data_IF_072525358818
#
_entry.id   IF_072525358818
#
_cell.length_a   1.000
_cell.length_b   1.000
_cell.length_c   1.000
_cell.angle_alpha   90.00
_cell.angle_beta   90.00
_cell.angle_gamma   90.00
#
_symmetry.space_group_name_H-M   'P 1'
#
loop_
_entity.id
_entity.type
_entity.pdbx_description
1 polymer ?
#
# COMPACT_ATOMS: atom_id res chain seq x y z
N UNK A 1 1.85 8.62 15.31
CA UNK A 1 2.77 8.05 14.96
C UNK A 1 3.02 6.79 14.45
N UNK A 2 2.51 6.19 14.05
CA UNK A 2 1.95 4.61 13.10
C UNK A 2 2.71 4.09 11.91
N UNK A 3 3.51 5.24 11.58
CA UNK A 3 3.90 4.88 9.69
C UNK A 3 5.09 3.54 9.37
N UNK A 4 5.18 3.44 10.96
CA UNK A 4 6.77 2.38 10.55
C UNK A 4 6.20 1.21 10.23
N UNK A 5 5.37 0.03 10.34
CA UNK A 5 4.84 -1.26 10.27
C UNK A 5 4.80 -2.14 8.92
N UNK A 6 4.23 -0.98 8.21
CA UNK A 6 3.77 -1.15 6.50
C UNK A 6 4.62 -0.21 5.06
N UNK A 7 5.08 0.85 5.83
CA UNK A 7 5.36 1.46 4.42
C UNK A 7 4.45 2.29 3.78
N UNK A 8 3.83 2.63 4.49
CA UNK A 8 2.45 3.79 3.30
C UNK A 8 2.66 4.87 3.92
N UNK A 9 3.19 5.68 3.08
CA UNK A 9 3.38 7.31 2.86
C UNK A 9 2.91 7.93 1.69
N UNK A 10 2.39 9.21 2.10
CA UNK A 10 2.45 10.19 1.29
C UNK A 10 4.13 10.90 0.84
N UNK A 11 3.63 10.97 -0.65
CA UNK A 11 5.46 11.68 -1.33
C UNK A 11 4.34 13.00 -2.26
N UNK A 12 3.61 13.01 -2.98
CA UNK A 12 3.48 14.31 -2.91
C UNK A 12 2.73 15.72 -2.22
N UNK A 13 2.69 16.38 -2.42
CA UNK A 13 1.38 18.01 -1.83
C UNK A 13 -0.18 17.28 -2.14
N UNK A 14 -0.91 17.27 -1.00
CA UNK A 14 -2.10 17.27 -0.99
C UNK A 14 -2.48 15.97 -1.09
N UNK A 15 -1.52 15.11 -1.11
CA UNK A 15 -1.95 13.03 -1.27
C UNK A 15 -1.76 12.41 -2.13
N UNK A 16 -1.38 13.58 -3.36
CA UNK A 16 -1.80 12.82 -4.92
C UNK A 16 -1.03 11.57 -5.78
N UNK A 17 0.50 11.54 -4.64
CA UNK A 17 0.91 10.19 -4.98
C UNK A 17 1.26 10.06 -3.52
N UNK A 18 1.51 8.38 -3.58
CA UNK A 18 1.72 7.66 -2.34
C UNK A 18 2.40 6.37 -2.78
N UNK A 19 3.03 5.70 -1.87
CA UNK A 19 3.88 4.68 -1.84
C UNK A 19 3.25 3.58 -0.71
N UNK A 20 2.95 2.31 -1.13
CA UNK A 20 3.25 1.63 -0.32
C UNK A 20 4.46 0.65 -0.73
N UNK A 21 4.96 0.12 0.97
CA UNK A 21 6.18 -0.67 0.83
C UNK A 21 5.90 -1.63 1.96
N UNK A 22 5.61 -2.64 1.49
CA UNK A 22 5.28 -3.68 2.79
C UNK A 22 6.79 -4.94 2.55
N UNK A 23 6.78 -5.15 4.01
CA UNK A 23 7.44 -6.27 4.27
C UNK A 23 7.60 -7.44 4.35
N UNK A 24 7.11 -8.14 3.39
CA UNK A 24 6.42 -9.58 3.32
C UNK A 24 7.40 -10.79 4.47
N UNK A 25 8.84 -10.23 3.92
CA UNK A 25 9.75 -11.20 5.06
C UNK A 25 9.62 -11.18 6.78
N UNK A 26 8.78 -10.10 7.06
CA UNK A 26 8.70 -10.39 8.55
C UNK A 26 7.56 -10.40 8.92
N UNK A 27 6.38 -10.28 7.89
CA UNK A 27 4.75 -10.32 8.45
C UNK A 27 4.29 -11.10 7.43
N UNK A 28 3.44 -11.88 7.54
CA UNK A 28 2.48 -12.78 6.73
C UNK A 28 1.23 -11.92 6.51
N UNK A 29 0.76 -10.73 7.38
CA UNK A 29 -0.21 -9.95 6.97
C UNK A 29 -0.09 -8.67 7.81
N UNK A 30 -0.69 -7.80 7.38
CA UNK A 30 -0.24 -6.65 8.10
C UNK A 30 -1.21 -5.06 7.53
N UNK A 31 -2.08 -4.17 8.84
CA UNK A 31 -2.70 -3.36 7.69
C UNK A 31 -1.99 -1.29 8.21
N UNK A 32 -2.45 -1.07 7.86
CA UNK A 32 -2.04 0.54 7.90
C UNK A 32 -3.06 1.53 7.66
N UNK A 33 -2.92 2.47 7.87
CA UNK A 33 -3.68 3.74 7.43
C UNK A 33 -3.56 5.24 8.25
N UNK A 34 -3.24 5.85 7.58
CA UNK A 34 -3.83 7.40 8.42
C UNK A 34 -4.48 8.21 7.26
N UNK A 35 -5.19 9.42 8.40
CA UNK A 35 -6.08 10.37 7.58
C UNK A 35 -5.59 11.49 8.03
N UNK A 36 -5.56 12.16 6.69
CA UNK A 36 -5.75 13.09 6.50
C UNK A 36 -6.76 14.67 6.94
N UNK A 37 -6.52 15.87 6.92
CA UNK A 37 -7.15 16.80 6.87
C UNK A 37 -8.60 16.01 5.61
N UNK A 38 -8.19 16.09 4.21
CA UNK A 38 -8.67 15.41 3.14
C UNK A 38 -9.68 14.76 3.13
N UNK A 39 -8.33 13.49 3.59
CA UNK A 39 -9.15 12.20 3.04
C UNK A 39 -8.80 10.95 3.90
N UNK A 40 -8.94 9.81 4.49
CA UNK A 40 -8.02 8.56 4.88
C UNK A 40 -7.37 7.72 3.47
N UNK A 41 -6.53 7.46 3.95
CA UNK A 41 -5.21 6.35 3.55
C UNK A 41 -5.58 4.75 4.51
N UNK A 42 -5.64 3.59 3.26
CA UNK A 42 -5.62 2.89 3.87
C UNK A 42 -5.13 1.60 3.09
N UNK A 43 -4.12 0.93 3.58
CA UNK A 43 -3.67 -0.34 2.87
C UNK A 43 -3.13 -1.30 3.88
N UNK A 44 -3.57 -2.63 3.24
CA UNK A 44 -3.47 -3.72 3.37
C UNK A 44 -2.79 -4.90 2.98
N UNK A 45 -2.00 -5.60 3.57
CA UNK A 45 -1.27 -6.61 2.84
C UNK A 45 -1.70 -8.10 3.23
N UNK A 46 -1.48 -9.30 2.69
CA UNK A 46 -1.80 -10.42 3.04
C UNK A 46 -0.37 -11.47 2.47
N UNK A 47 -0.09 -11.93 2.57
CA UNK A 47 0.76 -12.96 1.58
C UNK A 47 0.30 -14.18 2.32
N UNK A 48 -0.02 -14.61 0.94
CA UNK A 48 -0.88 -16.32 1.03
C UNK A 48 0.50 -17.22 0.64
N UNK A 49 -0.15 -18.70 0.49
CA UNK A 49 1.03 -20.08 0.53
C UNK A 49 1.54 -19.53 -0.54
N UNK A 50 2.70 -20.30 -0.71
CA UNK A 50 3.14 -19.87 -2.38
C UNK A 50 3.97 -18.57 -2.47
N UNK A 51 3.92 -17.88 -1.80
CA UNK A 51 5.01 -16.46 -1.70
C UNK A 51 3.70 -15.28 -2.72
N UNK A 52 2.89 -15.50 -2.87
CA UNK A 52 1.73 -14.97 -3.46
C UNK A 52 1.24 -13.41 -2.15
N UNK A 53 1.64 -12.19 -2.85
CA UNK A 53 0.95 -11.09 -2.14
C UNK A 53 -0.22 -10.25 -2.60
N UNK A 54 -0.92 -10.64 -1.82
CA UNK A 54 -2.58 -9.58 -2.33
C UNK A 54 -2.45 -8.68 -1.36
N UNK A 55 -2.26 -7.37 -1.65
CA UNK A 55 -2.60 -6.14 -1.21
C UNK A 55 -3.69 -5.33 -2.04
N UNK A 56 -4.43 -4.32 -0.59
CA UNK A 56 -5.87 -4.20 -0.60
C UNK A 56 -5.44 -2.82 -0.41
N UNK A 57 -5.92 -1.76 -1.24
CA UNK A 57 -6.23 -0.16 -1.00
C UNK A 57 -7.71 0.35 -0.98
N UNK A 58 -7.39 1.71 0.13
CA UNK A 58 -8.96 2.35 -0.13
C UNK A 58 -8.29 3.78 0.33
N UNK A 59 -8.17 4.30 -1.11
CA UNK A 59 -7.30 5.72 -0.81
C UNK A 59 -8.46 6.91 -2.21
N UNK A 60 -8.03 8.43 -1.50
CA UNK A 60 -9.12 9.11 -2.81
C UNK A 60 -8.58 8.77 -3.90
N UNK A 61 -9.98 8.42 -4.45
CA UNK A 61 -10.27 8.51 -6.28
C UNK A 61 -9.08 9.94 -6.60
N UNK A 62 -8.82 9.55 -8.10
CA UNK A 62 -7.87 10.48 -8.86
C UNK A 62 -6.28 10.49 -7.98
N UNK A 63 -6.10 10.06 -6.76
CA UNK A 63 -4.45 10.01 -6.34
C UNK A 63 -3.79 8.72 -6.88
N UNK A 64 -2.31 8.70 -7.35
CA UNK A 64 -1.63 7.74 -7.56
C UNK A 64 -0.89 6.70 -6.12
N UNK A 65 -0.96 5.40 -6.73
CA UNK A 65 -0.07 4.54 -5.93
C UNK A 65 0.63 3.89 -6.22
N UNK A 66 1.81 3.72 -5.65
CA UNK A 66 3.25 2.34 -5.67
C UNK A 66 2.90 1.80 -4.53
N UNK A 67 3.00 0.26 -5.42
CA UNK A 67 3.20 -1.34 -4.42
C UNK A 67 4.58 -1.63 -4.85
N UNK A 68 5.68 -1.25 -3.92
CA UNK A 68 7.14 -1.51 -3.88
C UNK A 68 7.15 -2.80 -3.46
N UNK A 69 7.31 -3.84 -3.75
CA UNK A 69 7.86 -5.18 -2.87
C UNK A 69 9.13 -5.03 -3.07
N UNK A 70 10.05 -5.74 -1.88
CA UNK A 70 11.41 -5.97 -1.80
C UNK A 70 12.03 -6.82 -3.22
N UNK A 71 12.87 -6.67 -3.92
CA UNK A 71 12.99 -7.24 -5.27
C UNK A 71 12.13 -7.36 -6.53
N UNK A 72 10.78 -6.54 -6.45
CA UNK A 72 10.44 -6.67 -7.39
C UNK A 72 9.95 -5.03 -8.19
N UNK A 73 9.85 -4.78 -9.56
CA UNK A 73 9.10 -4.08 -9.90
C UNK A 73 8.19 -2.76 -9.46
N UNK A 74 8.14 -1.39 -9.00
CA UNK A 74 7.05 -1.15 -8.62
C UNK A 74 5.64 -1.10 -9.40
N UNK A 75 4.64 -1.42 -8.55
CA UNK A 75 3.13 -1.66 -9.66
C UNK A 75 2.56 -0.48 -8.92
N UNK A 76 2.65 0.44 -10.11
CA UNK A 76 1.35 1.19 -10.28
C UNK A 76 -0.35 0.78 -9.79
N UNK A 77 -0.56 1.63 -8.71
CA UNK A 77 -1.72 1.50 -7.99
C UNK A 77 -2.89 2.86 -8.08
N UNK A 78 -3.84 2.90 -8.93
CA UNK A 78 -4.84 3.69 -9.16
C UNK A 78 -5.88 4.01 -8.05
N UNK A 79 -5.61 5.48 -7.42
CA UNK A 79 -6.37 5.89 -6.18
C UNK A 79 -8.20 5.33 -6.41
N UNK A 80 -8.71 4.83 -4.93
CA UNK A 80 -9.53 4.25 -4.89
C UNK A 80 -9.89 3.12 -4.21
N UNK A 81 -10.83 2.94 -4.00
CA UNK A 81 -10.80 1.32 -3.54
C UNK A 81 -10.24 0.00 -4.78
N UNK A 82 -9.34 -0.90 -3.89
CA UNK A 82 -8.60 -1.80 -5.68
C UNK A 82 -7.67 -2.50 -4.84
N UNK A 83 -7.92 -3.95 -5.27
CA UNK A 83 -7.02 -5.20 -4.96
C UNK A 83 -6.11 -5.64 -5.91
N UNK A 84 -4.92 -5.52 -5.68
CA UNK A 84 -3.77 -6.06 -6.53
C UNK A 84 -2.89 -7.33 -5.84
N UNK A 85 -3.11 -8.03 -6.31
CA UNK A 85 -1.97 -9.64 -6.81
C UNK A 85 -0.81 -9.46 -7.46
N UNK A 86 0.38 -9.41 -6.80
CA UNK A 86 1.26 -9.81 -6.85
C UNK A 86 1.93 -11.32 -6.33
N UNK A 87 2.81 -12.15 -7.29
CA UNK A 87 3.53 -13.29 -6.71
C UNK A 87 4.72 -12.79 -6.47
N UNK A 88 5.20 -12.56 -5.24
CA UNK A 88 6.97 -12.25 -5.17
C UNK A 88 7.40 -12.96 -4.93
#
# INVERSE_FOLDING_TARGET
MTEYLVGLRVIKPGGQEWQFKPVPSELSEAETGFTTSLRKFSAKFKVSNYGKVAAECDTPTGTRGYLILPGQEPRRIAGGKGNVTINA
#
